data_IF_945151636223
#
_entry.id   IF_945151636223
#
_cell.length_a   1.000
_cell.length_b   1.000
_cell.length_c   1.000
_cell.angle_alpha   90.00
_cell.angle_beta   90.00
_cell.angle_gamma   90.00
#
_symmetry.space_group_name_H-M   'P 1'
#
loop_
_entity.id
_entity.type
_entity.pdbx_description
1 polymer ?
#
# COMPACT_ATOMS: atom_id res chain seq x y z
N UNK A 1 10.07 -21.02 16.42
CA UNK A 1 9.40 -20.68 17.72
C UNK A 1 8.52 -21.51 17.86
N UNK A 2 8.66 -22.43 18.91
CA UNK A 2 7.05 -23.04 19.63
C UNK A 2 6.28 -21.70 19.81
N UNK A 3 5.05 -22.12 19.63
CA UNK A 3 3.66 -21.29 19.44
C UNK A 3 2.64 -21.96 19.91
N UNK A 4 1.85 -21.15 20.98
CA UNK A 4 0.51 -21.91 21.00
C UNK A 4 -0.55 -21.15 20.52
N UNK A 5 -1.31 -22.34 19.48
CA UNK A 5 -2.05 -22.11 18.64
C UNK A 5 -3.15 -21.83 19.33
N UNK A 6 -4.16 -20.22 19.42
CA UNK A 6 -5.47 -19.94 20.01
C UNK A 6 -6.40 -19.97 19.32
N UNK A 7 -7.78 -20.60 20.09
CA UNK A 7 -9.01 -20.69 19.39
C UNK A 7 -9.74 -19.39 19.37
N UNK A 8 -10.80 -18.47 18.56
CA UNK A 8 -11.61 -17.68 18.13
C UNK A 8 -12.05 -17.39 19.89
N UNK A 9 -11.99 -18.42 20.68
CA UNK A 9 -11.86 -17.69 22.28
C UNK A 9 -10.70 -17.71 23.42
N UNK A 10 -9.81 -17.31 22.43
CA UNK A 10 -7.95 -17.52 22.98
C UNK A 10 -7.68 -18.74 23.73
N UNK A 11 -7.98 -19.73 23.78
CA UNK A 11 -8.13 -20.80 24.74
C UNK A 11 -6.68 -21.81 23.77
N UNK A 12 -5.71 -22.45 24.29
CA UNK A 12 -4.89 -22.79 24.10
C UNK A 12 -5.30 -24.28 23.22
N UNK A 13 -4.81 -24.61 22.41
CA UNK A 13 -5.73 -25.77 21.50
C UNK A 13 -4.31 -26.49 20.88
N UNK A 14 -3.10 -26.14 20.80
CA UNK A 14 -2.07 -26.75 20.35
C UNK A 14 -0.72 -26.41 20.35
N UNK A 15 0.15 -27.11 20.55
CA UNK A 15 1.63 -26.67 20.46
C UNK A 15 1.61 -26.76 18.77
N UNK A 16 1.56 -25.35 18.25
CA UNK A 16 2.76 -25.23 17.13
C UNK A 16 4.40 -24.99 16.88
N UNK A 17 4.74 -25.33 15.85
CA UNK A 17 6.32 -24.90 15.55
C UNK A 17 5.75 -23.61 14.50
N UNK A 18 6.25 -22.40 14.68
CA UNK A 18 6.29 -21.90 13.76
C UNK A 18 7.31 -21.35 13.59
N UNK A 19 7.37 -22.17 12.02
CA UNK A 19 8.62 -21.75 11.46
C UNK A 19 9.14 -20.54 10.84
N UNK A 20 10.22 -19.76 10.62
CA UNK A 20 10.59 -18.78 10.00
C UNK A 20 10.76 -18.58 8.82
N UNK A 21 9.53 -17.54 7.95
CA UNK A 21 9.29 -17.98 6.93
C UNK A 21 9.48 -16.14 6.46
N UNK A 22 11.06 -16.77 5.42
CA UNK A 22 11.08 -15.09 4.63
C UNK A 22 10.64 -14.22 3.99
N UNK A 23 9.96 -15.00 2.86
CA UNK A 23 9.03 -13.72 2.08
C UNK A 23 7.91 -13.52 3.19
N UNK A 24 7.55 -14.17 4.16
CA UNK A 24 5.82 -13.50 4.78
C UNK A 24 6.48 -12.99 5.62
N UNK A 25 7.98 -12.87 6.24
CA UNK A 25 8.50 -11.47 7.09
C UNK A 25 8.62 -10.17 6.08
N UNK A 26 9.49 -10.69 4.63
CA UNK A 26 9.71 -9.29 3.74
C UNK A 26 7.92 -8.75 3.48
N UNK A 27 6.97 -9.41 3.49
CA UNK A 27 5.30 -9.18 2.95
C UNK A 27 5.57 -8.37 4.43
N UNK A 28 5.94 -8.50 5.56
CA UNK A 28 5.65 -7.97 7.36
C UNK A 28 6.20 -6.90 6.89
N UNK A 29 7.32 -6.46 6.48
CA UNK A 29 8.10 -5.60 6.17
C UNK A 29 7.98 -4.47 5.38
N UNK A 30 7.07 -4.94 3.71
CA UNK A 30 6.66 -3.89 2.97
C UNK A 30 5.17 -3.03 3.48
N UNK A 31 4.29 -4.15 4.55
CA UNK A 31 2.96 -3.58 5.10
C UNK A 31 3.15 -2.92 6.08
N UNK A 32 4.07 -2.87 6.80
CA UNK A 32 4.56 -1.61 8.64
C UNK A 32 5.11 -0.41 7.02
N UNK A 33 6.20 -0.38 6.33
CA UNK A 33 5.98 0.91 5.25
C UNK A 33 5.18 1.11 4.78
N UNK A 34 4.07 0.71 4.14
CA UNK A 34 2.81 1.30 3.75
C UNK A 34 1.66 2.18 5.09
N UNK A 35 1.46 0.82 5.68
CA UNK A 35 0.67 1.26 6.83
C UNK A 35 1.27 2.71 7.46
N UNK A 36 2.63 2.48 8.28
CA UNK A 36 3.33 3.51 8.59
C UNK A 36 3.54 4.47 7.90
N UNK A 37 3.42 4.61 6.80
CA UNK A 37 4.05 5.59 5.62
C UNK A 37 5.15 6.23 6.49
N UNK A 38 6.20 5.03 6.12
CA UNK A 38 7.29 5.39 5.94
C UNK A 38 8.26 5.45 5.17
N UNK A 39 9.45 6.21 5.25
CA UNK A 39 10.55 6.37 4.01
C UNK A 39 10.74 4.81 3.71
N UNK A 40 11.44 4.44 2.23
CA UNK A 40 11.92 3.56 2.21
C UNK A 40 12.97 3.28 2.39
N UNK A 41 13.84 4.30 2.77
CA UNK A 41 15.06 4.32 3.20
C UNK A 41 15.00 3.72 4.66
N UNK A 42 13.95 3.61 5.19
CA UNK A 42 13.77 3.35 6.54
C UNK A 42 14.34 1.91 7.34
N UNK A 43 14.41 1.16 6.27
CA UNK A 43 14.98 -0.63 6.53
C UNK A 43 16.30 -0.22 6.23
N UNK A 44 17.08 0.30 5.33
CA UNK A 44 18.49 0.91 5.74
C UNK A 44 19.21 1.54 6.97
N UNK A 45 17.92 1.73 7.74
CA UNK A 45 18.81 2.49 8.83
C UNK A 45 19.06 1.92 9.51
N UNK A 46 20.79 1.67 10.57
CA UNK A 46 21.08 0.70 11.65
C UNK A 46 20.54 0.73 12.75
N UNK A 47 19.57 1.51 13.17
CA UNK A 47 18.76 1.16 14.07
C UNK A 47 17.60 0.37 14.05
N UNK A 48 16.89 0.44 12.86
CA UNK A 48 15.66 -0.89 12.49
C UNK A 48 16.76 -2.31 12.07
N UNK A 49 17.94 -2.36 11.52
CA UNK A 49 18.49 -3.15 11.77
C UNK A 49 19.24 -4.03 12.46
N UNK A 50 19.68 -3.10 13.76
CA UNK A 50 19.91 -4.05 14.66
C UNK A 50 18.72 -4.53 15.57
N UNK A 51 17.99 -3.91 15.49
CA UNK A 51 16.57 -4.36 16.01
C UNK A 51 15.90 -5.62 15.10
N UNK A 52 16.00 -5.38 13.99
CA UNK A 52 15.91 -7.33 13.18
C UNK A 52 17.01 -8.09 13.63
N UNK A 53 17.97 -7.74 13.99
CA UNK A 53 19.09 -8.76 14.17
C UNK A 53 18.84 -9.61 15.37
N UNK A 54 18.55 -8.38 16.26
CA UNK A 54 18.09 -8.95 18.00
C UNK A 54 16.74 -9.89 17.88
N UNK A 55 15.53 -9.40 17.09
CA UNK A 55 14.63 -9.88 17.55
C UNK A 55 14.38 -11.24 16.25
N UNK A 56 15.19 -11.17 15.86
CA UNK A 56 14.88 -12.22 15.02
C UNK A 56 16.05 -12.38 13.59
N UNK A 57 17.54 -13.18 13.92
CA UNK A 57 17.99 -13.10 13.42
C UNK A 57 18.41 -13.50 11.56
N UNK A 58 17.28 -14.36 12.13
CA UNK A 58 17.09 -14.90 10.43
C UNK A 58 16.30 -13.90 9.53
N UNK A 59 15.89 -13.02 9.93
CA UNK A 59 15.10 -12.23 8.89
C UNK A 59 16.78 -10.97 8.18
N UNK A 60 17.21 -11.18 7.66
CA UNK A 60 17.71 -9.77 6.74
C UNK A 60 16.61 -8.83 5.91
N UNK A 61 16.83 -7.50 6.75
CA UNK A 61 15.44 -6.58 6.14
C UNK A 61 15.88 -6.48 4.72
N UNK A 62 15.13 -6.28 3.53
CA UNK A 62 15.72 -6.16 2.54
C UNK A 62 16.40 -4.56 2.13
N UNK A 63 16.10 -4.19 0.31
CA UNK A 63 17.19 -3.10 0.20
C UNK A 63 15.95 -1.80 0.25
N UNK A 64 16.22 -0.74 0.60
CA UNK A 64 15.02 0.42 -0.03
C UNK A 64 14.62 -0.04 -1.26
N UNK A 65 15.75 -0.37 -2.31
CA UNK A 65 15.44 -0.74 -3.77
C UNK A 65 14.69 -2.07 -3.89
N UNK A 66 14.80 -2.96 -3.04
CA UNK A 66 14.03 -4.28 -3.46
C UNK A 66 12.73 -4.20 -2.89
N UNK A 67 12.41 -3.33 -1.80
CA UNK A 67 11.51 -2.79 -0.93
C UNK A 67 10.10 -1.96 -2.14
N UNK A 68 11.13 -0.79 -2.51
CA UNK A 68 10.25 -0.23 -3.84
C UNK A 68 9.55 -1.17 -5.17
N UNK A 69 10.68 -2.28 -5.20
CA UNK A 69 10.38 -2.99 -6.37
C UNK A 69 9.32 -3.63 -6.11
N UNK A 70 8.70 -4.12 -4.71
CA UNK A 70 8.18 -5.14 -4.47
C UNK A 70 6.95 -4.62 -4.18
N UNK A 71 6.83 -2.88 -3.47
CA UNK A 71 5.92 -2.10 -3.43
C UNK A 71 4.83 -1.67 -4.86
N UNK A 72 6.10 -1.69 -5.76
CA UNK A 72 5.44 -1.61 -7.45
C UNK A 72 4.97 -2.71 -8.03
N UNK A 73 5.38 -4.16 -7.64
CA UNK A 73 4.74 -5.28 -7.61
C UNK A 73 2.68 -5.30 -7.33
N UNK A 74 3.20 -4.94 -5.94
CA UNK A 74 1.87 -5.18 -5.21
C UNK A 74 0.75 -4.02 -5.71
N UNK A 75 1.20 -3.33 -6.19
CA UNK A 75 0.40 -1.75 -6.45
C UNK A 75 -0.22 -2.26 -7.85
N UNK A 76 0.90 -2.78 -8.98
CA UNK A 76 -0.17 -3.27 -9.64
C UNK A 76 -0.84 -4.63 -9.85
N UNK A 77 -0.98 -5.38 -8.96
CA UNK A 77 -1.75 -6.25 -8.70
C UNK A 77 -3.04 -6.17 -7.86
N UNK A 78 -3.02 -5.08 -6.90
CA UNK A 78 -4.07 -4.49 -6.19
C UNK A 78 -4.96 -3.24 -7.40
N UNK A 79 -3.88 -2.55 -7.99
CA UNK A 79 -4.56 -1.93 -9.16
C UNK A 79 -5.44 -2.38 -10.00
N UNK A 80 -5.07 -4.19 -10.37
CA UNK A 80 -6.13 -4.92 -11.36
C UNK A 80 -7.29 -5.09 -10.77
N UNK A 81 -6.89 -5.61 -9.75
CA UNK A 81 -8.21 -5.85 -8.47
C UNK A 81 -9.00 -5.08 -8.07
N UNK A 82 -8.64 -3.62 -7.89
CA UNK A 82 -9.41 -2.30 -8.25
C UNK A 82 -10.09 -2.50 -9.45
N UNK A 83 -9.42 -2.57 -10.56
CA UNK A 83 -10.11 -2.04 -12.11
C UNK A 83 -11.68 -3.35 -11.99
N UNK A 84 -11.06 -4.47 -11.59
CA UNK A 84 -12.65 -5.26 -12.26
C UNK A 84 -13.41 -4.91 -11.03
N UNK A 85 -13.21 -4.71 -9.44
CA UNK A 85 -14.05 -4.12 -8.38
C UNK A 85 -15.16 -2.90 -9.25
N UNK A 86 -14.14 -1.96 -9.72
CA UNK A 86 -14.79 -0.74 -10.54
C UNK A 86 -15.99 -1.62 -11.40
N UNK A 87 -15.98 -2.28 -12.32
CA UNK A 87 -16.75 -2.88 -13.21
C UNK A 87 -17.47 -3.13 -13.29
N UNK A 88 -17.70 -3.47 -11.48
CA UNK A 88 -19.27 -4.14 -11.27
C UNK A 88 -20.14 -3.17 -10.63
N UNK A 89 -19.60 -1.71 -10.45
CA UNK A 89 -20.40 -0.48 -10.42
C UNK A 89 -20.38 0.50 -10.84
N UNK A 90 -21.29 1.39 -10.32
CA UNK A 90 -21.36 2.37 -10.86
C UNK A 90 -20.49 3.84 -9.92
N UNK A 91 -19.66 4.40 -10.93
CA UNK A 91 -18.51 4.68 -10.24
C UNK A 91 -18.51 6.41 -10.90
N UNK A 92 -18.58 7.29 -9.92
CA UNK A 92 -18.31 8.80 -9.79
C UNK A 92 -16.92 9.52 -9.84
N UNK A 93 -16.65 10.20 -10.16
CA UNK A 93 -14.99 10.27 -10.58
C UNK A 93 -15.20 11.79 -10.31
N UNK A 94 -14.07 12.27 -9.20
CA UNK A 94 -13.98 13.48 -9.05
C UNK A 94 -12.56 13.78 -8.96
N UNK A 95 -12.18 15.31 -9.50
CA UNK A 95 -10.76 15.09 -9.48
C UNK A 95 -10.47 17.26 -8.33
N UNK A 96 -9.53 16.82 -7.62
CA UNK A 96 -8.72 17.44 -6.93
C UNK A 96 -7.74 18.08 -7.87
N UNK A 97 -7.79 19.82 -7.48
CA UNK A 97 -5.75 20.48 -7.96
C UNK A 97 -5.95 21.73 -7.61
N UNK A 98 -4.58 21.83 -7.40
CA UNK A 98 -4.02 22.79 -6.85
C UNK A 98 -2.63 22.66 -7.25
N UNK A 99 -2.20 24.08 -6.61
CA UNK A 99 -0.45 24.65 -6.91
C UNK A 99 -0.18 24.13 -5.52
N UNK A 100 0.99 23.20 -5.60
CA UNK A 100 2.22 23.30 -4.19
C UNK A 100 2.52 24.89 -3.97
N UNK A 101 3.23 24.93 -2.47
CA UNK A 101 4.65 26.15 -2.57
C UNK A 101 5.61 26.04 -3.15
N UNK A 102 5.91 25.24 -3.81
CA UNK A 102 7.15 24.83 -4.93
C UNK A 102 6.53 25.01 -6.62
N UNK A 103 5.50 26.24 -6.45
CA UNK A 103 4.77 26.37 -7.39
C UNK A 103 4.22 24.91 -8.81
N UNK A 104 4.35 23.73 -8.10
CA UNK A 104 4.08 23.14 -8.99
C UNK A 104 2.55 22.63 -8.71
N UNK A 105 2.00 22.23 -9.78
CA UNK A 105 0.45 21.90 -10.07
C UNK A 105 0.60 20.56 -10.20
N UNK A 106 -0.66 20.80 -9.15
CA UNK A 106 -1.08 18.70 -8.79
C UNK A 106 -2.47 18.31 -9.09
N UNK A 107 -3.17 17.21 -9.36
CA UNK A 107 -4.33 17.22 -9.61
C UNK A 107 -4.16 15.21 -8.96
N UNK A 108 -5.19 15.24 -8.41
CA UNK A 108 -5.50 13.45 -8.15
C UNK A 108 -7.22 13.67 -8.30
N UNK A 109 -7.15 12.06 -9.30
CA UNK A 109 -8.38 11.64 -9.59
C UNK A 109 -8.59 10.42 -8.79
N UNK A 110 -9.82 10.59 -8.17
CA UNK A 110 -10.42 9.61 -7.00
C UNK A 110 -11.53 9.02 -7.88
N UNK A 111 -11.91 8.12 -7.33
CA UNK A 111 -13.44 7.49 -7.80
C UNK A 111 -13.92 7.56 -6.45
N UNK A 112 -15.49 6.96 -6.76
CA UNK A 112 -16.90 7.34 -5.56
C UNK A 112 -17.67 5.99 -5.92
N UNK A 113 -18.00 4.92 -5.29
CA UNK A 113 -18.62 4.26 -5.49
C UNK A 113 -19.26 3.54 -4.42
N UNK A 114 -20.89 2.78 -4.20
CA UNK A 114 -21.28 2.08 -3.52
C UNK A 114 -21.43 1.02 -4.05
N UNK A 115 -21.01 -0.15 -2.63
CA UNK A 115 -20.99 -1.55 -2.94
C UNK A 115 -22.39 -2.39 -3.26
N UNK A 116 -22.47 -3.69 -2.92
CA UNK A 116 -23.60 -4.24 -2.43
C UNK A 116 -24.27 -3.99 -1.49
N UNK A 117 -23.44 -3.65 -0.59
CA UNK A 117 -23.52 -3.16 1.13
C UNK A 117 -23.82 -1.98 1.57
N UNK A 118 -24.58 -1.32 0.72
CA UNK A 118 -24.66 0.02 0.62
C UNK A 118 -23.42 0.97 1.21
N UNK A 119 -22.57 0.78 1.28
CA UNK A 119 -21.17 0.84 1.73
C UNK A 119 -20.49 1.88 0.77
N UNK A 120 -20.29 3.04 1.23
CA UNK A 120 -19.52 3.98 0.18
C UNK A 120 -17.67 3.86 0.57
N UNK A 121 -17.20 3.38 -0.43
CA UNK A 121 -16.20 3.72 -1.27
C UNK A 121 -15.30 4.43 -1.62
N UNK A 122 -14.40 4.96 -1.08
CA UNK A 122 -13.08 6.25 -1.50
C UNK A 122 -12.01 5.57 -2.11
N UNK A 123 -11.87 5.89 -3.41
CA UNK A 123 -10.08 5.15 -4.15
C UNK A 123 -9.38 6.37 -4.83
N UNK A 124 -8.20 6.33 -4.40
CA UNK A 124 -7.01 7.56 -5.27
C UNK A 124 -7.02 6.58 -6.65
N UNK A 125 -6.90 7.42 -7.56
CA UNK A 125 -6.55 6.31 -9.07
C UNK A 125 -5.48 7.10 -9.18
N UNK A 126 -5.26 8.23 -9.09
CA UNK A 126 -4.35 9.28 -9.70
C UNK A 126 -3.86 9.75 -8.63
N UNK A 127 -2.39 10.50 -8.69
CA UNK A 127 -1.62 11.48 -8.48
C UNK A 127 -0.68 12.00 -8.94
N UNK A 128 -0.78 13.00 -9.66
CA UNK A 128 0.13 13.47 -10.71
C UNK A 128 0.30 14.89 -10.79
N UNK A 129 1.81 14.91 -11.28
CA UNK A 129 1.63 16.63 -11.85
C UNK A 129 1.33 16.96 -12.97
N UNK A 130 0.88 18.20 -13.21
CA UNK A 130 0.11 18.29 -14.24
C UNK A 130 0.48 19.78 -14.48
N UNK A 131 0.46 20.06 -16.07
CA UNK A 131 0.80 21.64 -16.33
C UNK A 131 0.16 22.83 -15.61
N UNK A 132 -1.04 22.65 -15.99
CA UNK A 132 -1.60 23.59 -15.44
C UNK A 132 -3.38 23.03 -15.71
N UNK A 133 -4.03 24.27 -14.51
CA UNK A 133 -5.29 23.63 -14.26
C UNK A 133 -6.76 23.67 -15.41
N UNK A 134 -6.25 23.95 -16.69
CA UNK A 134 -7.31 24.31 -17.24
C UNK A 134 -7.87 23.04 -17.89
N UNK A 135 -9.16 22.64 -18.24
CA UNK A 135 -10.22 22.32 -17.91
C UNK A 135 -9.34 20.86 -19.66
N UNK A 136 -9.34 21.31 -20.66
CA UNK A 136 -8.45 20.77 -21.47
C UNK A 136 -7.13 19.95 -21.29
N UNK A 137 -6.53 20.29 -20.56
CA UNK A 137 -5.49 19.26 -19.52
C UNK A 137 -5.66 18.41 -18.77
N UNK A 138 -6.68 19.12 -17.82
CA UNK A 138 -7.45 18.16 -17.16
C UNK A 138 -8.03 16.60 -17.86
N UNK A 139 -9.02 16.83 -18.82
CA UNK A 139 -9.98 15.71 -19.41
C UNK A 139 -8.62 14.87 -20.05
N UNK A 140 -7.82 15.06 -20.63
CA UNK A 140 -6.75 14.47 -21.80
C UNK A 140 -5.87 13.43 -20.70
N UNK A 141 -5.82 13.82 -19.28
CA UNK A 141 -5.14 13.03 -18.52
C UNK A 141 -6.27 12.00 -17.85
N UNK A 142 -7.40 12.25 -17.68
CA UNK A 142 -8.96 11.59 -17.35
C UNK A 142 -8.71 10.14 -18.62
N UNK A 143 -8.42 10.82 -19.57
CA UNK A 143 -8.94 10.00 -20.53
C UNK A 143 -8.01 8.55 -20.90
N UNK A 144 -6.84 8.68 -20.26
CA UNK A 144 -5.74 7.85 -20.51
C UNK A 144 -5.19 6.77 -19.53
#
# INVERSE_FOLDING_TARGET
VLTFAKDQSGSITALGATRFNKEESRKACLRMVIIDELPFSFVDGEGFRHFCSVACPRFIPPSRRTLARDLLALYYDEKQLLKAKLAAYRVCLTTDTWTSVQNINYMVLTAHFLDGDWMLHKRVLNFCVIQNHKGRTIGRLIEK
#
